data_IF_051784979468
#
_entry.id   IF_051784979468
#
_cell.length_a   1.000
_cell.length_b   1.000
_cell.length_c   1.000
_cell.angle_alpha   90.00
_cell.angle_beta   90.00
_cell.angle_gamma   90.00
#
_symmetry.space_group_name_H-M   'P 1'
#
loop_
_entity.id
_entity.type
_entity.pdbx_description
1 polymer ?
#
# COMPACT_ATOMS: atom_id res chain seq x y z
N UNK A 1 -19.99 0.43 -8.30
CA UNK A 1 -18.35 0.65 -7.42
C UNK A 1 -18.50 2.45 -7.46
N UNK A 2 -18.46 3.29 -6.35
CA UNK A 2 -17.57 4.56 -6.02
C UNK A 2 -16.75 4.60 -7.41
N UNK A 3 -16.39 5.55 -7.42
CA UNK A 3 -14.95 5.83 -8.19
C UNK A 3 -13.89 6.45 -7.00
N UNK A 4 -12.69 6.31 -7.53
CA UNK A 4 -12.26 6.54 -6.65
C UNK A 4 -12.16 8.16 -6.37
N UNK A 5 -11.75 8.87 -5.52
CA UNK A 5 -11.74 10.17 -5.48
C UNK A 5 -10.51 10.78 -4.69
N UNK A 6 -9.73 10.30 -4.36
CA UNK A 6 -8.29 10.15 -3.74
C UNK A 6 -7.75 9.28 -2.73
N UNK A 7 -6.20 9.14 -2.67
CA UNK A 7 -5.93 8.00 -1.88
C UNK A 7 -4.42 8.06 -1.57
N UNK A 8 -3.98 8.59 -0.70
CA UNK A 8 -2.45 8.73 0.17
C UNK A 8 -2.43 7.87 0.97
N UNK A 9 -1.16 7.42 1.25
CA UNK A 9 -1.29 6.24 2.57
C UNK A 9 0.70 6.09 2.85
N UNK A 10 0.74 5.93 3.88
CA UNK A 10 2.28 5.50 4.54
C UNK A 10 2.34 3.87 4.85
N UNK A 11 3.54 3.51 4.61
CA UNK A 11 3.81 1.97 4.71
C UNK A 11 4.63 1.76 5.89
N UNK A 12 5.40 2.70 6.26
CA UNK A 12 6.06 3.15 7.04
C UNK A 12 5.29 3.80 7.95
N UNK A 13 5.66 3.57 9.36
CA UNK A 13 4.85 4.63 10.61
C UNK A 13 5.47 5.76 10.67
N UNK A 14 5.21 7.43 10.21
CA UNK A 14 5.64 8.63 9.55
C UNK A 14 5.00 9.22 11.22
N UNK A 15 4.11 8.84 11.85
CA UNK A 15 3.53 9.73 13.54
C UNK A 15 3.81 8.42 14.72
N UNK A 16 3.13 8.92 16.01
CA UNK A 16 3.51 8.83 16.90
C UNK A 16 2.71 7.32 16.90
N UNK A 17 1.49 7.36 16.61
CA UNK A 17 0.17 6.31 16.56
C UNK A 17 -0.83 6.50 15.66
N UNK A 18 -1.62 5.16 14.95
CA UNK A 18 -2.65 5.06 13.59
C UNK A 18 -3.19 6.20 13.98
N UNK A 19 -3.34 6.70 14.79
CA UNK A 19 -5.01 7.97 15.34
C UNK A 19 -4.39 8.96 14.46
N UNK A 20 -3.10 9.98 14.83
CA UNK A 20 -2.18 10.46 14.09
C UNK A 20 -2.29 10.04 12.30
N UNK A 21 -1.73 9.13 12.16
CA UNK A 21 -1.31 8.39 10.69
C UNK A 21 -2.55 8.62 9.95
N UNK A 22 -4.03 8.24 10.61
CA UNK A 22 -5.09 8.30 9.52
C UNK A 22 -5.66 9.22 9.68
N UNK A 23 -5.49 10.55 10.30
CA UNK A 23 -5.45 11.78 10.31
C UNK A 23 -4.75 12.57 9.08
N UNK A 24 -3.57 11.98 9.23
CA UNK A 24 -2.72 13.13 8.03
C UNK A 24 -2.88 12.38 6.80
N UNK A 25 -3.01 11.18 6.72
CA UNK A 25 -3.90 10.33 5.07
C UNK A 25 -4.50 11.12 4.91
N UNK A 26 -5.57 10.79 5.89
CA UNK A 26 -7.35 11.28 5.21
C UNK A 26 -7.14 12.87 4.70
N UNK A 27 -6.16 13.58 5.19
CA UNK A 27 -6.72 14.98 4.58
C UNK A 27 -5.42 14.99 3.78
N UNK A 28 -4.20 14.06 3.40
CA UNK A 28 -3.90 14.19 2.33
C UNK A 28 -4.19 13.64 0.90
N UNK A 29 -5.36 12.81 1.39
CA UNK A 29 -5.94 11.64 0.28
C UNK A 29 -7.23 12.96 -0.14
N UNK A 30 -7.84 13.75 0.67
CA UNK A 30 -8.58 14.69 0.36
C UNK A 30 -7.99 16.03 -0.38
N UNK A 31 -7.00 16.26 -0.35
CA UNK A 31 -6.40 17.64 -0.31
C UNK A 31 -5.06 17.90 -1.44
N UNK A 32 -4.24 16.77 -1.74
CA UNK A 32 -3.03 16.62 -1.79
C UNK A 32 -2.70 15.33 -2.75
N UNK A 33 -3.75 14.85 -3.07
CA UNK A 33 -3.80 13.46 -3.67
C UNK A 33 -3.64 14.37 -5.82
N UNK A 34 -2.14 14.23 -6.17
CA UNK A 34 -1.97 15.34 -7.59
C UNK A 34 -2.83 14.54 -8.62
N UNK A 35 -3.60 13.77 -9.06
CA UNK A 35 -4.46 13.19 -9.46
C UNK A 35 -6.01 13.35 -9.53
N UNK A 36 -5.91 14.05 -8.45
CA UNK A 36 -7.51 14.71 -8.30
C UNK A 36 -7.95 16.28 -8.17
N UNK A 37 -8.71 16.85 -8.32
CA UNK A 37 -8.59 18.69 -7.36
C UNK A 37 -9.01 18.06 -5.97
N UNK A 38 -8.74 18.83 -5.05
CA UNK A 38 -9.14 19.05 -3.60
C UNK A 38 -10.37 18.52 -3.43
N UNK A 39 -11.10 18.13 -2.54
CA UNK A 39 -12.65 17.52 -2.20
C UNK A 39 -12.84 18.92 -1.53
N UNK A 40 -14.03 19.26 -1.74
CA UNK A 40 -14.88 20.38 -1.36
C UNK A 40 -15.96 19.87 -0.33
N UNK A 41 -16.20 20.84 0.82
CA UNK A 41 -17.32 20.56 2.00
C UNK A 41 -18.69 19.99 1.29
N UNK A 42 -18.95 20.52 0.20
CA UNK A 42 -20.77 19.47 -0.39
C UNK A 42 -20.55 18.62 -1.00
N UNK A 43 -19.12 17.92 -1.51
CA UNK A 43 -18.72 16.21 -1.14
C UNK A 43 -18.55 15.16 -0.61
N UNK A 44 -18.55 16.10 0.81
CA UNK A 44 -18.06 14.97 2.40
C UNK A 44 -19.53 14.40 2.39
N UNK A 45 -20.47 14.30 1.67
CA UNK A 45 -21.84 13.18 2.19
C UNK A 45 -21.70 12.87 1.25
N UNK A 46 -21.22 12.84 0.26
CA UNK A 46 -21.29 11.77 -1.08
C UNK A 46 -20.12 11.10 -0.80
N UNK A 47 -19.30 10.72 -0.08
CA UNK A 47 -17.91 9.92 0.05
C UNK A 47 -17.93 9.13 1.08
N UNK A 48 -17.83 7.49 0.56
CA UNK A 48 -17.16 6.65 1.56
C UNK A 48 -15.76 6.69 1.91
N UNK A 49 -15.40 6.28 2.44
CA UNK A 49 -14.03 6.12 3.28
C UNK A 49 -13.88 4.79 3.39
N UNK A 50 -12.07 4.10 2.98
CA UNK A 50 -11.95 2.51 3.75
C UNK A 50 -10.34 3.45 4.16
N UNK A 51 -10.29 2.61 5.16
CA UNK A 51 -8.94 2.77 5.75
C UNK A 51 -8.38 1.10 5.98
N UNK A 52 -6.96 1.55 5.69
CA UNK A 52 -6.10 0.16 5.52
C UNK A 52 -5.66 0.48 6.46
N UNK A 53 -5.04 -0.71 7.40
CA UNK A 53 -4.46 -0.86 8.54
C UNK A 53 -3.15 -1.73 8.16
N UNK A 54 -2.27 -1.50 7.87
CA UNK A 54 -0.58 -2.19 7.54
C UNK A 54 -0.51 -2.85 9.13
N UNK A 55 0.12 -4.60 9.15
CA UNK A 55 0.36 -5.21 10.20
C UNK A 55 2.23 -4.94 9.97
N UNK A 56 3.17 -5.10 11.08
CA UNK A 56 4.22 -4.33 11.09
C UNK A 56 4.77 -5.88 9.92
N UNK A 57 5.83 -5.21 8.96
CA UNK A 57 6.39 -6.63 8.18
C UNK A 57 7.24 -7.70 8.79
N UNK A 58 7.38 -8.46 8.36
CA UNK A 58 8.18 -9.67 8.79
C UNK A 58 8.89 -10.25 7.87
N UNK A 59 9.57 -10.42 7.88
CA UNK A 59 10.70 -10.85 6.97
C UNK A 59 10.68 -12.66 6.64
N UNK A 60 10.69 -12.60 5.21
CA UNK A 60 10.84 -14.09 4.60
C UNK A 60 11.76 -14.61 3.87
N UNK A 61 12.12 -16.10 3.66
CA UNK A 61 13.19 -16.39 3.03
C UNK A 61 13.21 -16.63 2.04
N UNK A 62 12.01 -17.07 1.52
CA UNK A 62 11.81 -17.29 0.18
C UNK A 62 9.96 -17.04 -0.10
N UNK A 63 9.76 -16.88 -1.79
CA UNK A 63 8.72 -16.66 -1.83
C UNK A 63 7.00 -17.22 -1.64
N UNK A 64 7.89 -18.98 -1.44
CA UNK A 64 7.06 -20.01 -1.22
C UNK A 64 6.05 -19.71 0.41
N UNK A 65 6.76 -18.45 1.49
CA UNK A 65 6.07 -18.26 2.74
C UNK A 65 5.40 -16.95 2.34
N UNK A 66 4.79 -16.59 0.98
CA UNK A 66 3.47 -15.44 0.76
C UNK A 66 2.57 -16.08 0.07
N UNK A 67 1.37 -15.00 0.04
CA UNK A 67 0.02 -15.85 -0.79
C UNK A 67 -0.42 -14.56 -0.99
N UNK A 68 -0.22 -14.35 -2.11
CA UNK A 68 -0.45 -13.02 -2.68
C UNK A 68 -2.20 -12.59 -2.85
N UNK A 69 -3.19 -13.40 -2.17
CA UNK A 69 -4.85 -13.11 -1.66
C UNK A 69 -4.68 -12.31 -0.36
N UNK A 70 -3.09 -13.20 0.32
CA UNK A 70 -3.57 -12.97 2.13
C UNK A 70 -2.89 -11.52 2.60
N UNK A 71 -1.24 -11.86 1.89
CA UNK A 71 -0.27 -10.82 2.21
C UNK A 71 0.04 -9.72 1.63
N UNK A 72 0.74 -8.96 1.87
CA UNK A 72 1.06 -7.97 0.90
C UNK A 72 2.56 -8.25 0.94
N UNK A 73 3.53 -7.33 -0.19
CA UNK A 73 4.71 -7.83 0.39
C UNK A 73 5.74 -6.66 -0.23
N UNK A 74 6.97 -6.78 0.15
CA UNK A 74 7.70 -5.42 0.61
C UNK A 74 9.05 -6.10 0.17
N UNK A 75 9.79 -5.37 -1.20
CA UNK A 75 10.74 -5.94 -1.38
C UNK A 75 11.82 -4.43 -1.37
N UNK A 76 13.40 -4.90 -0.56
CA UNK A 76 14.03 -3.83 -0.37
C UNK A 76 15.30 -4.40 -0.92
N UNK A 77 15.83 -3.36 -2.00
CA UNK A 77 17.40 -2.98 -2.64
C UNK A 77 18.62 -1.95 -1.93
N UNK A 78 18.84 -2.03 -0.44
CA UNK A 78 19.75 -0.87 -0.49
C UNK A 78 18.77 0.14 0.20
N UNK A 79 18.60 1.40 -0.71
CA UNK A 79 17.22 2.57 -0.12
C UNK A 79 15.80 2.52 -0.89
N UNK A 80 16.15 1.59 -2.05
CA UNK A 80 14.78 1.65 -2.39
C UNK A 80 14.20 0.21 -1.96
N UNK A 81 13.27 0.72 -1.96
CA UNK A 81 11.79 -0.01 -1.40
C UNK A 81 10.72 0.03 -2.14
N UNK A 82 10.00 -1.45 -2.56
CA UNK A 82 8.43 -1.24 -3.24
C UNK A 82 8.09 -1.72 -2.18
N UNK A 83 6.36 -1.68 -2.93
CA UNK A 83 5.31 -2.18 -1.45
C UNK A 83 4.35 -2.20 -2.75
N UNK A 84 3.34 -3.61 -2.47
CA UNK A 84 2.36 -3.89 -2.85
C UNK A 84 1.34 -4.44 -1.85
N UNK A 85 0.05 -4.14 -1.93
CA UNK A 85 -0.68 -5.01 -1.90
C UNK A 85 -1.05 -6.30 -1.99
N UNK A 86 -1.94 -7.09 -0.76
CA UNK A 86 -2.77 -8.20 -1.21
C UNK A 86 -3.89 -7.98 -2.30
N UNK A 87 -4.59 -9.35 -2.67
CA UNK A 87 -5.73 -9.55 -3.51
C UNK A 87 -6.51 -8.09 -4.90
N UNK A 88 -4.94 -7.92 -5.46
CA UNK A 88 -5.55 -7.15 -6.88
C UNK A 88 -6.07 -7.79 -7.22
N UNK A 89 -6.75 -7.09 -8.34
CA UNK A 89 -7.27 -7.30 -9.45
C UNK A 89 -5.97 -7.78 -10.82
N UNK A 90 -6.21 -8.73 -11.41
CA UNK A 90 -4.87 -8.72 -12.52
C UNK A 90 -3.40 -8.99 -12.07
N UNK A 91 -3.26 -9.45 -10.56
CA UNK A 91 -2.46 -10.14 -9.98
C UNK A 91 -2.85 -11.65 -9.41
N UNK A 92 -2.16 -12.35 -10.29
CA UNK A 92 -2.55 -13.96 -9.80
C UNK A 92 -1.89 -14.81 -9.34
N UNK A 93 -0.46 -14.26 -8.72
CA UNK A 93 0.30 -14.84 -8.53
C UNK A 93 1.68 -14.25 -7.33
N UNK A 94 2.68 -14.71 -7.09
CA UNK A 94 3.10 -13.92 -5.83
C UNK A 94 4.21 -13.63 -7.03
N UNK A 95 5.02 -13.95 -7.62
CA UNK A 95 5.50 -13.68 -8.90
C UNK A 95 5.48 -12.86 -9.29
N UNK A 96 4.37 -12.55 -10.18
CA UNK A 96 3.80 -11.26 -10.28
C UNK A 96 3.80 -9.99 -9.33
N UNK A 97 3.21 -10.09 -7.94
CA UNK A 97 3.37 -9.40 -7.28
C UNK A 97 4.50 -8.67 -6.98
N UNK A 98 5.76 -9.47 -6.56
CA UNK A 98 7.19 -9.06 -6.32
C UNK A 98 7.71 -8.66 -7.28
N UNK A 99 7.37 -8.87 -8.92
CA UNK A 99 8.27 -8.25 -9.84
C UNK A 99 7.34 -6.71 -10.18
N UNK A 100 6.18 -6.42 -9.74
CA UNK A 100 5.44 -5.20 -10.05
C UNK A 100 5.64 -4.57 -8.56
N UNK A 101 6.26 -4.92 -7.68
CA UNK A 101 6.85 -4.05 -6.67
C UNK A 101 8.47 -4.02 -7.01
N UNK A 102 9.22 -4.76 -7.49
CA UNK A 102 10.41 -4.46 -8.03
C UNK A 102 10.23 -3.41 -9.04
N UNK A 103 9.47 -3.32 -10.27
CA UNK A 103 9.35 -2.24 -10.62
C UNK A 103 9.12 -0.98 -10.66
N UNK A 104 7.68 -1.09 -9.37
CA UNK A 104 7.95 0.75 -8.61
C UNK A 104 8.34 1.02 -7.90
N UNK A 105 9.81 0.12 -7.49
CA UNK A 105 11.19 0.39 -6.38
C UNK A 105 12.29 1.25 -7.17
N UNK A 106 12.06 0.32 -8.83
CA UNK A 106 12.78 0.37 -9.74
C UNK A 106 14.26 0.21 -9.53
N UNK A 107 13.80 -1.48 -9.22
CA UNK A 107 14.73 -2.40 -8.46
C UNK A 107 14.78 -3.88 -9.90
N UNK A 108 16.00 -3.64 -10.44
CA UNK A 108 16.29 -4.38 -11.54
C UNK A 108 15.71 -6.66 -11.11
N UNK A 109 15.22 -7.33 -12.23
CA UNK A 109 14.95 -8.33 -11.83
C UNK A 109 15.76 -9.45 -11.38
N UNK A 110 17.29 -9.04 -11.34
CA UNK A 110 18.00 -10.18 -11.16
C UNK A 110 19.05 -9.36 -9.91
N UNK A 111 18.16 -8.36 -9.49
CA UNK A 111 19.11 -7.80 -8.36
C UNK A 111 18.79 -8.28 -7.17
N UNK A 112 19.66 -8.54 -5.89
CA UNK A 112 19.59 -9.40 -5.02
C UNK A 112 18.18 -8.29 -4.07
N UNK A 113 17.07 -8.86 -3.52
CA UNK A 113 16.37 -8.25 -2.78
C UNK A 113 15.95 -9.02 -1.50
N UNK A 114 15.77 -8.37 -0.54
CA UNK A 114 14.79 -8.81 1.03
C UNK A 114 13.64 -8.73 0.48
N UNK A 115 12.93 -9.81 0.93
CA UNK A 115 11.29 -9.96 1.32
C UNK A 115 10.82 -9.62 2.49
N UNK A 116 9.44 -8.91 2.79
CA UNK A 116 8.95 -9.33 3.74
C UNK A 116 7.69 -9.00 3.75
N UNK A 117 6.70 -9.53 4.42
CA UNK A 117 5.25 -10.02 3.95
C UNK A 117 4.84 -9.04 5.18
N UNK A 118 3.60 -8.43 4.89
CA UNK A 118 2.48 -8.13 5.89
C UNK A 118 0.88 -8.42 5.64
N UNK A 119 -0.14 -8.38 6.78
CA UNK A 119 -1.62 -8.62 6.89
C UNK A 119 -2.18 -7.04 6.62
N UNK A 120 -3.28 -6.89 5.82
CA UNK A 120 -4.03 -5.73 5.91
C UNK A 120 -5.15 -5.38 6.58
N UNK A 121 -5.61 -4.79 7.53
CA UNK A 121 -7.01 -4.98 7.78
C UNK A 121 -8.02 -4.05 7.39
N UNK A 122 -8.57 -3.47 6.35
CA UNK A 122 -9.26 -2.60 6.28
C UNK A 122 -10.73 -2.66 7.01
N UNK A 123 -10.88 -0.77 7.03
CA UNK A 123 -11.85 -1.04 7.39
C UNK A 123 -13.14 0.42 6.73
N UNK A 124 -14.39 0.28 6.42
CA UNK A 124 -15.14 1.02 5.61
C UNK A 124 -16.39 1.60 6.07
#
# INVERSE_FOLDING_TARGET
>A
LGELRGCIGTFEPQKDNVAKEIITNAISSATRDPRFLPVTPDELKDLEYSIDVLSKPEPVESQDQLDHKKYGVIVEAGWRKGLLLPDLEGVDTVEEQVDICRQKAGIDPNEPVKLYRFEVKRYK
#
